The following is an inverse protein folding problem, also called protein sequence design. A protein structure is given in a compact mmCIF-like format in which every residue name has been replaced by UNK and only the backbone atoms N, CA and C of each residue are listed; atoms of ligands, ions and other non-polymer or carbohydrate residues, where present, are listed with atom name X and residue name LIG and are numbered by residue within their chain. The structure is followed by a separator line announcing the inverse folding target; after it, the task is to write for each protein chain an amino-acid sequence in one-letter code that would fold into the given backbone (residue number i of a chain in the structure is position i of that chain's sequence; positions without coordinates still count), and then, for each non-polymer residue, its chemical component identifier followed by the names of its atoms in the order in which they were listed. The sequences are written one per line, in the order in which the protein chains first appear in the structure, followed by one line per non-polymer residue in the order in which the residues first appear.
data_IF_084488126284
#
_entry.id   IF_084488126284
#
_cell.length_a   1.000
_cell.length_b   1.000
_cell.length_c   1.000
_cell.angle_alpha   90.00
_cell.angle_beta   90.00
_cell.angle_gamma   90.00
#
_symmetry.space_group_name_H-M   'P 1'
#
loop_
_entity.id
_entity.type
_entity.pdbx_description
1 polymer ?
#
# COMPACT_ATOMS: atom_id res chain seq x y z
N UNK A 1 -2.15 47.05 -5.67
CA UNK A 1 -1.89 46.25 -7.42
C UNK A 1 -0.85 45.81 -6.98
N UNK A 2 -0.68 44.47 -6.17
CA UNK A 2 0.74 44.01 -5.76
C UNK A 2 1.05 43.00 -7.04
N UNK A 3 2.02 43.62 -7.77
CA UNK A 3 2.91 42.20 -8.63
C UNK A 3 3.91 41.97 -8.36
N UNK A 4 3.93 40.13 -8.04
CA UNK A 4 4.58 39.31 -7.77
C UNK A 4 6.16 39.49 -8.51
N UNK A 5 6.78 39.86 -7.98
CA UNK A 5 8.19 39.92 -8.26
C UNK A 5 8.47 38.59 -8.38
N UNK A 6 8.13 37.67 -8.71
CA UNK A 6 8.77 36.03 -8.45
C UNK A 6 9.64 35.54 -9.65
N UNK A 7 9.89 36.20 -10.60
CA UNK A 7 11.04 36.22 -11.62
C UNK A 7 12.45 36.11 -11.28
N UNK A 8 12.70 36.58 -10.12
CA UNK A 8 14.23 36.78 -9.96
C UNK A 8 14.99 35.49 -9.12
N UNK A 9 13.70 34.69 -9.16
CA UNK A 9 14.85 33.17 -8.06
C UNK A 9 13.94 31.83 -9.12
N UNK A 10 15.26 31.71 -9.19
CA UNK A 10 15.78 30.15 -10.11
C UNK A 10 16.10 29.27 -8.64
N UNK A 11 15.16 28.43 -8.98
CA UNK A 11 15.08 27.20 -8.18
C UNK A 11 16.15 26.22 -8.71
N UNK A 12 17.31 25.83 -8.21
CA UNK A 12 18.14 24.60 -8.74
C UNK A 12 17.60 23.28 -8.55
N UNK A 13 17.72 22.43 -9.15
CA UNK A 13 17.91 20.99 -8.11
C UNK A 13 18.93 20.18 -8.95
N UNK A 14 19.66 19.15 -8.36
CA UNK A 14 20.73 18.46 -8.21
C UNK A 14 20.13 16.68 -8.13
N UNK A 15 20.52 15.99 -9.03
CA UNK A 15 20.27 14.35 -8.19
C UNK A 15 21.53 13.99 -9.05
N UNK A 16 22.14 13.48 -7.84
CA UNK A 16 23.52 12.89 -8.20
C UNK A 16 23.22 10.68 -8.49
N UNK A 17 24.09 10.87 -9.31
CA UNK A 17 23.76 8.89 -9.42
C UNK A 17 25.48 8.57 -9.11
N UNK A 18 24.91 7.10 -9.15
CA UNK A 18 26.25 6.34 -8.57
C UNK A 18 26.82 5.68 -10.05
N UNK A 19 27.33 5.18 -9.82
CA UNK A 19 28.60 4.50 -11.49
C UNK A 19 27.65 3.73 -11.99
N UNK A 20 26.17 3.18 -11.76
CA UNK A 20 25.06 2.33 -12.24
C UNK A 20 23.91 2.93 -12.68
N UNK A 21 24.04 4.34 -12.51
CA UNK A 21 22.54 5.33 -13.19
C UNK A 21 21.90 5.69 -11.51
N UNK A 22 22.40 4.56 -10.54
CA UNK A 22 20.96 4.98 -9.79
C UNK A 22 21.22 6.07 -8.68
N UNK A 23 19.91 7.18 -8.28
CA UNK A 23 20.00 8.57 -7.38
C UNK A 23 20.54 8.04 -6.15
N UNK A 24 21.45 8.57 -5.96
CA UNK A 24 22.17 8.52 -4.60
C UNK A 24 21.54 10.03 -3.24
N UNK A 25 22.10 10.73 -3.73
CA UNK A 25 21.22 12.15 -3.37
C UNK A 25 20.76 13.11 -4.36
N UNK A 26 19.87 13.54 -3.51
CA UNK A 26 18.94 15.01 -4.02
C UNK A 26 19.54 16.34 -3.53
N UNK A 27 19.99 17.27 -4.04
CA UNK A 27 20.18 18.47 -3.72
C UNK A 27 19.35 19.88 -4.02
N UNK A 28 18.33 20.32 -3.38
CA UNK A 28 17.92 21.39 -3.96
C UNK A 28 18.48 22.61 -3.46
N UNK A 29 19.40 23.54 -4.56
CA UNK A 29 20.44 24.59 -3.95
C UNK A 29 19.29 25.77 -3.33
N UNK A 30 20.04 26.08 -2.38
CA UNK A 30 19.35 27.44 -1.43
C UNK A 30 17.81 27.36 -1.67
N UNK A 31 17.08 26.26 -1.34
CA UNK A 31 15.68 26.04 -1.56
C UNK A 31 14.93 26.47 0.25
N UNK A 32 15.34 25.99 0.84
CA UNK A 32 14.83 26.74 2.33
C UNK A 32 14.52 27.84 2.26
N UNK A 33 13.73 28.19 3.67
CA UNK A 33 13.28 29.82 3.89
C UNK A 33 14.83 30.52 4.06
N UNK A 34 15.70 30.09 4.29
CA UNK A 34 16.97 31.03 4.90
C UNK A 34 18.27 30.69 3.87
N UNK A 35 17.74 30.44 2.65
CA UNK A 35 18.50 30.57 1.77
C UNK A 35 19.77 29.32 1.79
N UNK A 36 19.17 28.09 2.73
CA UNK A 36 20.10 26.83 2.85
C UNK A 36 19.73 26.00 1.52
N UNK A 37 20.68 24.87 1.64
CA UNK A 37 20.42 23.64 0.56
C UNK A 37 19.38 22.97 1.41
N UNK A 38 18.23 22.11 0.54
CA UNK A 38 17.44 21.20 1.33
C UNK A 38 18.52 20.01 0.74
N UNK A 39 19.29 18.87 1.47
CA UNK A 39 20.10 18.00 0.83
C UNK A 39 18.63 16.61 1.41
N UNK A 40 18.84 15.19 0.61
CA UNK A 40 18.46 14.12 0.91
C UNK A 40 19.05 13.04 0.13
N UNK A 41 19.65 12.27 1.48
CA UNK A 41 20.58 11.08 0.92
C UNK A 41 19.89 9.98 0.28
N UNK A 42 19.96 9.19 -0.16
CA UNK A 42 19.24 8.32 -0.60
C UNK A 42 20.19 6.97 -0.46
N UNK A 43 20.35 5.67 -0.04
CA UNK A 43 20.90 4.78 0.62
C UNK A 43 20.34 3.37 0.20
N UNK A 44 21.04 2.42 -0.27
CA UNK A 44 20.32 1.05 -0.97
C UNK A 44 21.00 0.60 -0.15
N UNK A 45 20.28 -0.93 -0.27
CA UNK A 45 20.89 -2.38 0.29
C UNK A 45 22.57 -2.83 -0.60
N UNK A 46 22.41 -4.07 0.04
CA UNK A 46 23.58 -4.86 -1.20
C UNK A 46 23.07 -5.35 -2.09
N UNK A 47 21.40 -4.97 -2.77
CA UNK A 47 21.08 -5.91 -3.54
C UNK A 47 20.72 -4.65 -4.36
N UNK A 48 21.02 -3.22 -4.06
CA UNK A 48 20.69 -2.02 -4.79
C UNK A 48 19.09 -1.47 -4.48
N UNK A 49 18.24 -2.22 -3.84
CA UNK A 49 17.28 -1.69 -3.12
C UNK A 49 17.38 -0.66 -2.62
N UNK A 50 16.08 0.40 -2.68
CA UNK A 50 16.32 1.54 -1.68
C UNK A 50 15.55 1.11 -0.28
N UNK A 51 16.61 0.84 0.72
CA UNK A 51 16.18 0.46 1.75
C UNK A 51 16.07 1.56 2.95
N UNK A 52 16.61 2.37 2.63
CA UNK A 52 16.69 3.80 3.67
C UNK A 52 15.91 5.20 2.85
N UNK A 53 15.06 5.73 3.00
CA UNK A 53 14.78 7.00 2.24
C UNK A 53 14.95 7.51 3.25
N UNK A 54 15.74 8.16 3.90
CA UNK A 54 16.12 9.53 4.29
C UNK A 54 15.22 10.81 4.54
N UNK A 55 14.97 11.23 5.73
CA UNK A 55 14.46 12.75 5.34
C UNK A 55 15.73 13.80 4.77
N UNK A 56 14.71 14.81 4.33
CA UNK A 56 15.38 16.13 3.90
C UNK A 56 16.02 16.87 5.36
N UNK A 57 17.29 17.16 5.24
CA UNK A 57 18.11 18.27 6.49
C UNK A 57 18.17 19.70 5.71
N UNK A 58 18.08 20.70 5.93
CA UNK A 58 18.50 22.01 5.51
C UNK A 58 20.01 22.19 6.08
N UNK A 59 21.21 22.85 5.41
CA UNK A 59 22.36 22.73 5.78
C UNK A 59 23.06 24.09 4.99
N UNK A 60 23.48 24.72 5.72
CA UNK A 60 24.45 26.10 4.86
C UNK A 60 25.49 25.65 3.81
N UNK A 61 25.61 25.55 2.83
CA UNK A 61 27.40 25.07 2.54
C UNK A 61 28.15 26.19 1.56
N UNK A 62 27.41 27.70 1.61
CA UNK A 62 27.85 28.60 1.09
C UNK A 62 28.77 28.92 -0.26
N UNK A 63 29.32 29.31 -0.76
CA UNK A 63 30.02 28.86 -2.24
C UNK A 63 29.93 27.26 -2.80
N UNK A 64 29.73 26.17 -2.08
CA UNK A 64 30.03 24.82 -2.33
C UNK A 64 28.11 24.47 -2.54
N UNK A 65 27.29 25.29 -2.45
CA UNK A 65 25.90 25.39 -2.84
C UNK A 65 25.56 24.30 -3.97
N UNK A 66 24.37 23.26 -3.64
CA UNK A 66 24.51 22.14 -4.88
C UNK A 66 25.57 21.14 -4.99
N UNK A 67 26.17 21.33 -4.77
CA UNK A 67 26.95 20.50 -5.11
C UNK A 67 26.61 18.97 -3.84
N UNK A 68 27.52 17.98 -4.68
CA UNK A 68 27.52 16.04 -4.12
C UNK A 68 27.88 16.48 -2.54
N UNK A 69 27.44 15.91 -1.50
CA UNK A 69 28.36 15.68 -0.12
C UNK A 69 28.19 14.23 0.06
N UNK A 70 28.97 13.55 0.59
CA UNK A 70 29.82 12.87 1.17
C UNK A 70 29.66 12.37 2.58
N UNK A 71 29.79 13.57 3.25
CA UNK A 71 28.84 13.60 4.59
C UNK A 71 27.75 13.58 4.93
N UNK A 72 26.66 13.76 3.83
CA UNK A 72 25.33 13.62 3.95
C UNK A 72 24.27 12.88 4.53
N UNK A 73 24.60 11.76 4.96
CA UNK A 73 24.09 11.25 5.93
C UNK A 73 24.39 11.18 7.83
N UNK A 74 25.64 11.62 8.02
CA UNK A 74 25.96 12.47 9.34
C UNK A 74 25.21 13.70 9.45
N UNK A 75 25.35 14.65 8.30
CA UNK A 75 25.07 15.71 8.67
C UNK A 75 23.59 16.02 9.15
N UNK A 76 22.56 15.50 8.31
CA UNK A 76 21.46 14.31 8.64
C UNK A 76 21.33 14.20 10.16
N UNK A 77 21.95 13.35 10.54
CA UNK A 77 21.62 12.85 11.88
C UNK A 77 22.41 13.95 12.76
N UNK A 78 23.01 14.97 12.76
CA UNK A 78 23.56 16.15 13.66
C UNK A 78 22.40 17.04 13.45
N UNK A 79 21.52 17.21 11.93
CA UNK A 79 20.51 18.14 11.96
C UNK A 79 19.87 17.82 13.14
N UNK A 80 19.00 16.55 12.81
CA UNK A 80 18.26 16.05 13.55
C UNK A 80 18.08 16.13 15.02
N UNK A 81 19.49 15.64 15.28
CA UNK A 81 19.74 15.59 16.87
C UNK A 81 19.98 16.94 17.32
N UNK A 82 20.44 18.38 16.87
CA UNK A 82 20.46 19.00 17.32
C UNK A 82 18.90 19.72 17.33
N UNK A 83 18.16 19.55 16.47
CA UNK A 83 16.72 20.08 16.32
C UNK A 83 15.58 19.43 17.33
N UNK A 84 15.76 17.77 17.78
CA UNK A 84 14.71 17.40 18.38
C UNK A 84 15.50 16.68 19.73
N UNK A 85 16.71 16.56 19.68
CA UNK A 85 17.66 15.88 20.37
C UNK A 85 17.52 14.15 20.78
N UNK A 86 18.12 13.62 21.93
CA UNK A 86 17.71 12.58 22.30
C UNK A 86 18.11 11.13 21.07
N UNK A 87 19.35 12.08 20.18
CA UNK A 87 19.86 10.84 19.12
C UNK A 87 18.42 10.66 18.03
N UNK A 88 17.41 12.07 18.01
CA UNK A 88 16.71 11.53 16.56
C UNK A 88 17.46 11.35 15.53
N UNK A 89 18.48 12.03 15.09
CA UNK A 89 18.93 11.66 13.71
C UNK A 89 19.50 10.28 13.22
N UNK A 90 19.54 9.09 14.49
CA UNK A 90 20.05 7.62 13.89
C UNK A 90 18.56 7.33 13.81
N UNK A 91 17.30 8.18 14.15
CA UNK A 91 15.65 7.24 13.58
C UNK A 91 15.18 8.57 12.15
N UNK A 92 16.62 9.32 11.52
CA UNK A 92 15.69 10.60 10.96
C UNK A 92 15.83 9.59 9.34
N UNK A 93 15.13 8.43 9.03
CA UNK A 93 14.96 7.89 7.52
C UNK A 93 13.45 6.67 7.80
N UNK A 94 12.81 6.25 6.44
CA UNK A 94 11.74 5.58 6.45
C UNK A 94 12.47 4.32 6.45
N UNK A 95 12.53 2.79 7.08
CA UNK A 95 13.02 1.90 6.35
C UNK A 95 12.12 0.84 5.75
N UNK A 96 12.63 -0.01 4.49
CA UNK A 96 11.77 -0.83 4.18
C UNK A 96 12.35 -2.61 4.40
N UNK A 97 12.00 -3.29 4.81
CA UNK A 97 11.84 -4.93 4.95
C UNK A 97 11.26 -5.71 3.80
N UNK A 98 11.97 -6.32 2.89
CA UNK A 98 11.92 -7.16 2.01
C UNK A 98 11.36 -8.67 1.88
N UNK A 99 10.60 -9.27 0.96
CA UNK A 99 10.66 -10.72 1.32
C UNK A 99 11.64 -11.45 0.79
N UNK A 100 12.96 -10.88 0.15
CA UNK A 100 14.22 -11.68 -0.31
C UNK A 100 13.75 -12.12 -1.74
N UNK A 101 12.71 -12.38 -2.36
CA UNK A 101 12.32 -12.77 -3.26
C UNK A 101 12.57 -12.33 -4.88
N UNK A 102 12.68 -12.62 -5.88
CA UNK A 102 13.33 -11.72 -7.02
C UNK A 102 12.02 -10.73 -7.41
N UNK A 103 11.08 -10.93 -6.78
CA UNK A 103 10.00 -9.69 -7.06
C UNK A 103 10.10 -8.58 -5.79
N UNK A 104 11.15 -8.94 -4.97
CA UNK A 104 11.51 -7.55 -4.08
C UNK A 104 10.42 -6.78 -3.96
N UNK A 105 9.22 -7.06 -2.98
CA UNK A 105 8.04 -7.27 -2.34
C UNK A 105 8.34 -6.62 -1.07
N UNK A 106 7.55 -5.43 -0.98
CA UNK A 106 8.14 -5.05 0.84
C UNK A 106 6.90 -5.63 1.67
N UNK A 107 7.56 -6.33 2.58
CA UNK A 107 6.66 -6.91 3.87
C UNK A 107 6.54 -5.74 5.14
N UNK A 108 7.41 -5.05 5.64
CA UNK A 108 7.06 -3.80 6.16
C UNK A 108 8.19 -2.90 6.06
N UNK A 109 7.14 -1.67 6.27
CA UNK A 109 7.54 -0.35 6.15
C UNK A 109 7.39 0.42 7.56
N UNK A 110 9.16 0.83 8.12
CA UNK A 110 8.94 1.51 8.97
C UNK A 110 9.32 2.94 8.76
N UNK A 111 8.08 3.75 9.76
CA UNK A 111 8.52 5.08 9.51
C UNK A 111 9.93 5.56 10.33
N UNK A 112 10.18 7.16 10.28
CA UNK A 112 11.06 7.54 10.81
C UNK A 112 10.79 7.99 12.28
N UNK A 113 11.83 7.92 13.09
CA UNK A 113 11.51 8.21 14.70
C UNK A 113 11.54 7.01 15.36
N UNK A 114 12.28 7.47 16.91
CA UNK A 114 12.26 6.07 17.27
C UNK A 114 11.72 5.00 17.81
N UNK A 115 10.50 5.26 17.94
CA UNK A 115 8.92 4.44 18.06
C UNK A 115 8.76 3.86 16.89
N UNK A 116 9.12 4.43 15.68
CA UNK A 116 8.25 3.43 14.63
C UNK A 116 10.00 3.14 13.62
N UNK A 117 11.33 3.19 13.99
CA UNK A 117 12.58 2.41 13.46
C UNK A 117 12.75 0.96 13.68
N UNK A 118 12.79 0.56 13.00
CA UNK A 118 12.78 -1.32 12.79
C UNK A 118 13.95 -1.70 14.49
N UNK A 119 13.01 -2.14 15.08
CA UNK A 119 13.92 -2.61 16.29
C UNK A 119 13.31 -4.05 16.77
N UNK A 120 13.80 -4.76 17.41
CA UNK A 120 13.35 -6.12 18.31
C UNK A 120 13.84 -5.74 19.62
N UNK A 121 12.89 -6.66 20.39
CA UNK A 121 13.27 -6.51 21.81
C UNK A 121 14.26 -7.95 21.98
N UNK A 122 14.59 -8.15 23.09
CA UNK A 122 15.52 -9.44 23.33
C UNK A 122 14.62 -10.72 23.29
N UNK A 123 13.24 -11.13 22.81
CA UNK A 123 12.53 -12.09 22.43
C UNK A 123 12.25 -11.89 21.14
N UNK A 124 13.31 -10.71 19.90
CA UNK A 124 12.83 -10.85 18.71
C UNK A 124 11.83 -10.50 18.42
N UNK A 125 10.87 -9.96 19.17
CA UNK A 125 9.29 -9.21 18.90
C UNK A 125 9.95 -8.07 18.25
N UNK A 126 8.64 -7.48 17.18
CA UNK A 126 9.18 -6.18 16.11
C UNK A 126 8.46 -5.05 17.40
N UNK A 127 9.35 -4.26 17.49
CA UNK A 127 8.91 -3.03 18.63
C UNK A 127 8.94 -1.63 17.87
N UNK A 128 9.45 -1.84 16.48
CA UNK A 128 9.08 -0.84 16.15
C UNK A 128 7.76 -0.33 14.72
N UNK A 129 6.81 -1.00 15.15
CA UNK A 129 5.63 -0.68 15.02
C UNK A 129 5.59 -0.38 13.36
N UNK A 130 6.05 -1.23 12.26
CA UNK A 130 5.89 -1.09 10.68
C UNK A 130 4.52 -0.91 10.40
N UNK A 131 4.53 -0.41 9.36
CA UNK A 131 3.01 -0.73 8.64
C UNK A 131 3.17 -2.17 7.64
N UNK A 132 2.93 -3.85 7.94
CA UNK A 132 3.27 -4.24 7.59
C UNK A 132 2.20 -4.88 6.28
N UNK A 133 2.67 -5.67 4.95
CA UNK A 133 2.22 -6.19 4.03
C UNK A 133 2.50 -7.72 4.10
N UNK A 134 1.27 -8.16 4.26
CA UNK A 134 1.23 -9.91 3.75
C UNK A 134 0.63 -10.20 2.08
N UNK A 135 1.44 -10.62 1.84
CA UNK A 135 0.99 -10.97 0.13
C UNK A 135 0.17 -12.78 -0.10
N UNK A 136 -0.83 -12.97 -0.55
CA UNK A 136 -1.67 -14.12 0.04
C UNK A 136 -2.24 -14.70 -1.21
N UNK A 137 -3.17 -15.70 -1.45
CA UNK A 137 -3.99 -15.88 -2.88
C UNK A 137 -5.16 -16.02 -1.38
N UNK A 138 -6.23 -15.38 -2.47
CA UNK A 138 -7.94 -16.05 -1.74
C UNK A 138 -7.88 -17.19 -1.24
N UNK A 139 -8.94 -17.36 -0.12
CA UNK A 139 -9.45 -18.62 0.29
C UNK A 139 -10.89 -18.35 0.58
N UNK A 140 -11.72 -19.85 0.43
CA UNK A 140 -12.86 -19.81 0.38
C UNK A 140 -13.48 -19.29 1.74
N UNK A 141 -12.53 -19.55 2.82
CA UNK A 141 -13.27 -18.45 4.14
C UNK A 141 -13.93 -16.85 4.18
N UNK A 142 -12.25 -16.38 2.47
CA UNK A 142 -12.78 -14.74 2.33
C UNK A 142 -13.99 -14.25 1.98
N UNK A 143 -15.07 -15.22 1.57
CA UNK A 143 -16.35 -15.01 0.78
C UNK A 143 -16.40 -13.79 -0.13
N UNK A 144 -15.22 -13.90 -1.00
CA UNK A 144 -15.53 -11.83 -1.92
C UNK A 144 -16.69 -12.58 -2.85
N UNK A 145 -17.30 -11.96 -2.96
CA UNK A 145 -18.69 -11.79 -4.15
C UNK A 145 -17.97 -11.72 -5.69
N UNK A 146 -18.36 -12.71 -6.87
CA UNK A 146 -18.23 -12.02 -8.26
C UNK A 146 -19.85 -11.79 -8.29
N UNK A 147 -19.67 -10.06 -8.33
CA UNK A 147 -20.60 -9.65 -9.23
C UNK A 147 -20.68 -9.95 -10.46
N UNK A 148 -21.89 -10.15 -11.21
CA UNK A 148 -22.29 -9.84 -12.18
C UNK A 148 -23.43 -8.99 -12.74
N UNK A 149 -23.47 -8.85 -14.48
CA UNK A 149 -24.45 -7.82 -14.55
C UNK A 149 -25.55 -8.71 -15.59
N UNK A 150 -26.48 -9.18 -15.44
CA UNK A 150 -27.74 -9.76 -15.94
C UNK A 150 -29.12 -8.29 -16.04
N UNK A 151 -29.01 -8.14 -17.31
CA UNK A 151 -30.64 -7.53 -17.90
C UNK A 151 -30.55 -5.87 -17.33
N UNK A 152 -29.26 -5.68 -16.92
CA UNK A 152 -29.52 -4.07 -16.27
C UNK A 152 -28.90 -3.82 -14.97
N UNK A 153 -28.79 -5.25 -13.89
CA UNK A 153 -29.15 -5.28 -12.57
C UNK A 153 -27.89 -6.17 -12.11
N UNK A 154 -27.44 -5.64 -10.97
CA UNK A 154 -26.25 -6.15 -10.43
C UNK A 154 -27.13 -7.56 -9.84
N UNK A 155 -26.20 -8.48 -9.82
CA UNK A 155 -26.67 -9.97 -9.28
C UNK A 155 -25.46 -10.35 -8.42
N UNK A 156 -25.38 -10.56 -7.16
CA UNK A 156 -24.41 -11.44 -6.18
C UNK A 156 -25.05 -13.34 -6.34
N UNK A 157 -24.88 -13.94 -6.75
CA UNK A 157 -24.94 -15.35 -7.29
C UNK A 157 -23.72 -16.81 -6.39
N UNK A 158 -22.50 -16.11 -6.47
CA UNK A 158 -21.47 -17.08 -6.72
C UNK A 158 -20.09 -16.00 -5.96
N UNK A 159 -18.71 -16.54 -4.95
CA UNK A 159 -18.25 -16.13 -4.79
C UNK A 159 -16.52 -16.97 -5.78
N UNK A 160 -15.99 -15.61 -5.02
CA UNK A 160 -14.47 -15.96 -6.38
C UNK A 160 -14.14 -17.08 -6.01
N UNK A 161 -13.29 -18.23 -6.18
CA UNK A 161 -12.92 -19.77 -5.90
C UNK A 161 -11.69 -19.74 -4.77
N UNK A 162 -11.14 -20.40 -4.19
CA UNK A 162 -9.71 -20.10 -3.40
C UNK A 162 -8.51 -20.05 -4.50
N UNK A 163 -7.98 -19.26 -4.41
CA UNK A 163 -6.70 -18.89 -5.32
C UNK A 163 -6.68 -18.34 -6.57
N UNK A 164 -8.25 -18.02 -6.80
CA UNK A 164 -8.34 -16.61 -7.81
C UNK A 164 -8.55 -15.34 -7.95
N UNK A 165 -8.06 -14.75 -6.75
CA UNK A 165 -7.38 -13.34 -6.20
C UNK A 165 -5.92 -13.77 -6.00
N UNK A 166 -5.41 -12.11 -6.22
CA UNK A 166 -4.23 -11.56 -5.44
C UNK A 166 -5.36 -11.29 -4.05
N UNK A 167 -4.10 -11.83 -2.67
CA UNK A 167 -4.97 -10.66 -1.57
C UNK A 167 -3.64 -10.38 -0.66
N UNK A 168 -3.99 -9.26 -1.00
CA UNK A 168 -3.07 -8.03 -0.01
C UNK A 168 -3.24 -7.79 1.44
N UNK A 169 -3.17 -8.10 2.34
CA UNK A 169 -3.22 -7.95 3.69
C UNK A 169 -2.10 -6.86 4.57
N UNK A 170 -3.05 -5.38 4.32
CA UNK A 170 -1.70 -4.40 5.21
C UNK A 170 -2.15 -4.19 6.77
N UNK A 171 -1.66 -4.19 7.28
CA UNK A 171 -1.30 -3.79 9.02
C UNK A 171 -0.80 -2.64 9.20
N UNK A 172 -1.79 -1.70 9.54
CA UNK A 172 -1.45 -0.15 10.17
C UNK A 172 -0.22 -0.45 11.53
N UNK A 173 -0.05 0.73 12.03
CA UNK A 173 1.34 0.73 12.91
C UNK A 173 0.17 1.08 14.37
N UNK A 174 -1.40 0.55 14.24
CA UNK A 174 -1.94 0.82 15.29
C UNK A 174 -2.72 -0.69 15.42
N UNK A 175 -2.31 -1.52 14.22
CA UNK A 175 -2.89 -2.84 14.32
C UNK A 175 -4.33 -2.67 13.65
N UNK A 176 -4.43 -1.87 12.98
CA UNK A 176 -6.07 -1.79 12.12
C UNK A 176 -5.38 -3.08 10.81
N UNK A 177 -6.53 -3.58 10.42
CA UNK A 177 -6.14 -4.37 9.01
C UNK A 177 -7.29 -4.05 7.93
N UNK A 178 -6.57 -3.73 6.72
CA UNK A 178 -7.10 -3.53 5.40
C UNK A 178 -6.48 -4.84 4.70
N UNK A 179 -7.55 -4.97 3.88
CA UNK A 179 -7.85 -6.49 2.84
C UNK A 179 -7.80 -6.02 1.45
N UNK A 180 -7.14 -5.89 0.58
CA UNK A 180 -7.49 -6.15 -0.75
C UNK A 180 -7.23 -6.94 -1.76
N UNK A 181 -8.37 -7.59 -2.04
CA UNK A 181 -8.38 -8.68 -3.07
C UNK A 181 -8.46 -7.93 -4.74
N UNK A 182 -7.45 -8.70 -5.59
CA UNK A 182 -7.43 -8.36 -6.87
C UNK A 182 -7.72 -9.19 -7.93
N UNK A 183 -8.20 -9.62 -8.75
CA UNK A 183 -8.33 -10.47 -9.68
C UNK A 183 -7.01 -10.83 -10.18
N UNK A 184 -7.05 -11.58 -11.04
CA UNK A 184 -6.04 -11.91 -12.02
C UNK A 184 -5.25 -10.99 -13.48
N UNK A 185 -6.57 -9.87 -13.68
CA UNK A 185 -6.06 -8.94 -14.88
C UNK A 185 -5.61 -7.50 -13.48
N UNK A 186 -5.33 -7.68 -12.48
CA UNK A 186 -4.58 -7.20 -11.46
C UNK A 186 -5.89 -5.93 -10.92
N UNK A 187 -7.04 -6.21 -11.45
CA UNK A 187 -8.09 -4.65 -10.78
C UNK A 187 -8.66 -5.22 -9.53
N UNK A 188 -8.96 -4.15 -8.69
CA UNK A 188 -9.09 -4.09 -7.13
C UNK A 188 -10.63 -4.86 -7.32
N UNK A 189 -11.08 -6.06 -6.94
CA UNK A 189 -12.74 -6.47 -6.84
C UNK A 189 -13.20 -5.98 -5.34
N UNK A 190 -12.41 -6.08 -3.98
CA UNK A 190 -12.76 -5.67 -3.29
C UNK A 190 -11.70 -5.15 -2.41
N UNK A 191 -11.90 -4.17 -1.75
CA UNK A 191 -11.19 -3.47 -0.28
C UNK A 191 -12.24 -3.80 0.80
N UNK A 192 -11.44 -4.60 2.23
CA UNK A 192 -12.12 -4.67 3.26
C UNK A 192 -11.26 -3.93 4.50
N UNK A 193 -12.05 -3.35 4.82
CA UNK A 193 -11.21 -2.40 5.94
C UNK A 193 -11.88 -2.87 7.70
N UNK A 194 -10.92 -2.97 8.34
CA UNK A 194 -11.31 -2.98 9.86
C UNK A 194 -12.02 -2.07 10.48
N UNK A 195 -13.39 -1.65 10.76
CA UNK A 195 -14.38 -0.88 11.84
C UNK A 195 -13.71 -1.02 12.91
N UNK A 196 -14.36 -0.29 13.54
CA UNK A 196 -14.64 0.12 15.43
C UNK A 196 -15.48 -1.05 15.79
N UNK A 197 -14.96 -1.62 16.71
CA UNK A 197 -16.05 -2.60 17.65
C UNK A 197 -16.00 -3.99 16.66
N UNK A 198 -14.87 -4.60 16.22
CA UNK A 198 -14.85 -5.22 14.97
C UNK A 198 -15.05 -5.88 14.12
N UNK A 199 -16.00 -4.92 13.16
CA UNK A 199 -16.70 -4.69 12.11
C UNK A 199 -15.91 -4.94 11.07
N UNK A 200 -16.62 -4.81 10.22
CA UNK A 200 -15.31 -5.12 8.39
C UNK A 200 -16.23 -3.82 7.32
N UNK A 201 -16.10 -2.91 7.32
CA UNK A 201 -16.61 -2.19 5.76
C UNK A 201 -15.88 -2.92 4.43
N UNK A 202 -16.59 -3.33 3.49
CA UNK A 202 -16.59 -4.00 2.50
C UNK A 202 -16.90 -2.76 0.93
N UNK A 203 -16.00 -2.23 0.45
CA UNK A 203 -16.06 -1.52 -0.85
C UNK A 203 -15.72 -2.51 -1.52
N UNK A 204 -16.92 -2.99 -2.99
CA UNK A 204 -16.82 -3.69 -4.33
C UNK A 204 -16.61 -2.96 -5.17
N UNK A 205 -15.67 -3.47 -6.09
CA UNK A 205 -15.35 -2.50 -7.59
C UNK A 205 -15.82 -3.66 -8.25
N UNK A 206 -17.07 -3.65 -9.54
CA UNK A 206 -17.72 -4.46 -10.18
C UNK A 206 -17.47 -3.65 -11.89
N UNK A 207 -16.84 -4.39 -12.56
CA UNK A 207 -16.01 -4.32 -13.74
C UNK A 207 -17.49 -4.43 -15.28
N UNK A 208 -17.53 -4.01 -16.32
CA UNK A 208 -18.28 -4.54 -17.05
C UNK A 208 -17.48 -5.62 -18.03
N UNK A 209 -17.80 -6.37 -19.19
CA UNK A 209 -17.15 -7.53 -19.60
C UNK A 209 -16.21 -6.66 -20.70
N UNK A 210 -15.96 -5.52 -20.81
CA UNK A 210 -14.98 -4.32 -21.41
C UNK A 210 -13.59 -4.14 -20.47
N UNK A 211 -13.95 -4.52 -19.47
CA UNK A 211 -13.13 -4.29 -18.15
C UNK A 211 -13.09 -2.88 -17.63
N UNK A 212 -13.80 -2.03 -17.99
CA UNK A 212 -14.34 -0.85 -17.19
C UNK A 212 -14.28 -0.83 -15.85
N UNK A 213 -14.27 0.31 -14.96
CA UNK A 213 -14.96 0.11 -13.56
C UNK A 213 -16.13 0.66 -14.14
N UNK A 214 -17.63 -0.09 -13.81
CA UNK A 214 -19.33 0.33 -13.75
C UNK A 214 -19.29 0.59 -12.45
N UNK A 215 -19.72 0.02 -11.64
CA UNK A 215 -19.90 0.19 -10.15
C UNK A 215 -18.98 -0.07 -8.89
N UNK A 216 -19.02 1.33 -7.99
CA UNK A 216 -18.42 1.07 -6.50
C UNK A 216 -19.61 0.82 -5.42
N UNK A 217 -19.43 -0.46 -5.09
CA UNK A 217 -20.59 -0.63 -3.96
C UNK A 217 -20.10 -0.32 -2.42
N UNK A 218 -20.49 1.03 -1.74
CA UNK A 218 -19.67 1.14 -0.37
C UNK A 218 -20.25 0.32 0.60
N UNK A 219 -19.99 0.42 1.51
CA UNK A 219 -19.71 -0.24 3.11
C UNK A 219 -21.50 -0.38 3.44
N UNK A 220 -22.26 0.31 3.10
CA UNK A 220 -23.49 0.39 3.67
C UNK A 220 -24.55 0.29 2.81
N UNK A 221 -24.13 -0.38 1.23
CA UNK A 221 -24.51 -0.87 -0.03
C UNK A 221 -24.28 -2.35 0.14
N UNK A 222 -23.38 -2.36 0.92
CA UNK A 222 -22.65 -4.29 0.35
C UNK A 222 -23.12 -4.74 2.10
N UNK A 223 -24.03 -4.33 2.96
CA UNK A 223 -24.10 -4.62 4.09
C UNK A 223 -25.16 -5.89 4.51
N UNK A 224 -25.56 -5.92 3.25
CA UNK A 224 -26.93 -6.77 3.18
C UNK A 224 -26.83 -8.15 1.70
N UNK A 225 -25.41 -8.38 1.71
CA UNK A 225 -25.23 -9.50 0.73
C UNK A 225 -24.29 -10.46 1.06
N UNK A 226 -24.50 -11.05 2.12
CA UNK A 226 -23.81 -12.07 2.88
C UNK A 226 -24.54 -13.46 1.87
N UNK A 227 -23.39 -14.34 2.51
CA UNK A 227 -23.69 -15.50 2.00
C UNK A 227 -25.41 -16.04 1.84
N UNK A 228 -26.15 -15.62 2.49
CA UNK A 228 -27.26 -15.94 2.53
C UNK A 228 -28.72 -15.20 2.01
N UNK A 229 -27.72 -14.02 1.40
CA UNK A 229 -28.47 -12.59 0.47
C UNK A 229 -28.38 -12.76 -0.90
N UNK A 230 -27.74 -14.24 -1.34
CA UNK A 230 -27.37 -14.37 -2.90
C UNK A 230 -28.53 -14.69 -3.46
N UNK A 231 -29.00 -14.04 -4.52
CA UNK A 231 -30.13 -14.25 -5.86
C UNK A 231 -29.50 -14.81 -6.98
N UNK A 232 -30.31 -16.46 -6.79
CA UNK A 232 -29.93 -16.69 -8.32
C UNK A 232 -30.57 -16.25 -8.93
N UNK A 233 -30.15 -15.98 -10.64
CA UNK A 233 -30.90 -15.53 -11.67
C UNK A 233 -32.29 -16.46 -11.69
N UNK A 234 -33.19 -16.15 -12.71
CA UNK A 234 -34.38 -16.94 -12.54
C UNK A 234 -33.93 -18.73 -13.55
N UNK A 235 -33.94 -20.05 -13.18
CA UNK A 235 -33.48 -20.70 -13.86
C UNK A 235 -32.22 -21.21 -13.30
N UNK A 236 -31.75 -20.84 -12.81
CA UNK A 236 -30.13 -21.37 -11.84
C UNK A 236 -30.48 -21.55 -10.11
N UNK A 237 -29.53 -22.62 -9.23
CA UNK A 237 -29.84 -22.50 -8.28
C UNK A 237 -28.40 -22.30 -7.55
N UNK A 238 -28.23 -21.59 -6.29
CA UNK A 238 -27.46 -21.54 -5.37
C UNK A 238 -26.85 -22.69 -5.15
N UNK A 239 -25.72 -23.09 -5.79
CA UNK A 239 -24.81 -24.56 -4.80
C UNK A 239 -24.40 -24.33 -3.80
N UNK A 240 -25.20 -24.13 -2.44
CA UNK A 240 -24.80 -24.09 -1.10
C UNK A 240 -24.30 -25.79 -0.60
N UNK A 241 -22.92 -25.71 0.19
CA UNK A 241 -21.74 -26.85 0.00
C UNK A 241 -22.71 -28.18 0.82
N UNK A 242 -24.18 -28.42 0.51
CA UNK A 242 -24.81 -29.69 0.58
C UNK A 242 -25.74 -30.27 -0.09
N UNK A 243 -25.15 -30.44 -1.13
CA UNK A 243 -26.02 -30.26 -2.58
C UNK A 243 -26.33 -32.12 -2.71
N UNK A 244 -27.62 -32.55 -2.33
CA UNK A 244 -27.88 -33.74 -2.93
C UNK A 244 -28.10 -33.44 -4.80
N UNK A 245 -27.05 -33.95 -5.37
CA UNK A 245 -27.91 -33.71 -6.60
C UNK A 245 -29.09 -34.40 -7.31
N UNK A 246 -29.32 -35.51 -7.07
CA UNK A 246 -30.90 -35.62 -7.18
C UNK A 246 -32.09 -35.25 -7.55
N UNK A 247 -31.97 -34.28 -6.35
CA UNK A 247 -33.06 -33.47 -6.04
C UNK A 247 -32.63 -32.07 -7.26
N UNK A 248 -31.76 -31.58 -7.12
CA UNK A 248 -31.29 -30.41 -8.51
C UNK A 248 -31.46 -30.98 -9.64
N UNK A 249 -31.35 -32.37 -10.06
CA UNK A 249 -32.04 -32.84 -11.28
C UNK A 249 -33.10 -33.12 -11.64
N UNK A 250 -34.05 -33.46 -10.66
CA UNK A 250 -35.80 -33.24 -10.85
C UNK A 250 -36.40 -32.21 -10.99
N UNK A 251 -35.96 -31.10 -10.31
CA UNK A 251 -36.47 -29.55 -10.30
C UNK A 251 -35.30 -28.51 -11.50
N UNK A 252 -34.35 -29.02 -11.87
CA UNK A 252 -33.71 -28.08 -13.18
C UNK A 252 -34.06 -28.40 -14.42
N UNK A 253 -34.86 -29.99 -14.46
CA UNK A 253 -34.87 -30.31 -15.80
C UNK A 253 -33.56 -30.78 -16.32
N UNK A 254 -32.58 -31.59 -15.56
CA UNK A 254 -31.22 -31.82 -16.13
C UNK A 254 -30.49 -30.55 -16.69
N UNK A 255 -30.82 -29.57 -16.37
CA UNK A 255 -29.47 -28.17 -16.81
C UNK A 255 -29.12 -28.15 -15.72
N UNK A 256 -27.09 -27.82 -15.67
CA UNK A 256 -27.03 -27.87 -14.48
C UNK A 256 -25.58 -27.15 -15.33
N UNK A 257 -24.85 -25.84 -14.54
CA UNK A 257 -23.87 -24.78 -14.84
C UNK A 257 -23.12 -25.11 -13.74
#
# INVERSE_FOLDING_TARGET
MFFWDDKATSQKHFTYYDGLGRPMQEVRAGASASGHDIVRPIAYDGFGRPAKNHLPYAKDYGSSSGDYRESAVADQQAYYDDRFGGSSGDHAFSENSYDGSPLNRVTATHAPGKPWAKAVDEEGNDTGRPVKTDYLASTSSDNVILWEEEEGRLIAYRFYGPGSLYKTRTTDEEGHVAIEFRDLQDRAVLKRVQAPGSQWADTHYVYDDYGNLAYVLPPESSRGHAKADLEAPAGYYLVTEDVDYADIAAKSGGKVA
#
